data_IF_147829452098
#
_entry.id   IF_147829452098
#
_cell.length_a   1.000
_cell.length_b   1.000
_cell.length_c   1.000
_cell.angle_alpha   90.00
_cell.angle_beta   90.00
_cell.angle_gamma   90.00
#
_symmetry.space_group_name_H-M   'P 1'
#
loop_
_entity.id
_entity.type
_entity.pdbx_description
1 polymer ?
#
# COMPACT_ATOMS: atom_id res chain seq x y z
N UNK A 1 -8.38 -20.22 15.40
CA UNK A 1 -9.11 -20.45 14.13
C UNK A 1 -9.61 -18.73 13.38
N UNK A 2 -10.30 -18.44 14.50
CA UNK A 2 -10.91 -17.10 14.77
C UNK A 2 -10.04 -15.64 14.35
N UNK A 3 -9.17 -15.63 15.37
CA UNK A 3 -8.02 -14.44 15.08
C UNK A 3 -7.31 -14.79 13.57
N UNK A 4 -6.83 -15.60 13.13
CA UNK A 4 -6.53 -16.46 11.77
C UNK A 4 -7.30 -15.67 10.85
N UNK A 5 -8.46 -16.32 11.12
CA UNK A 5 -9.71 -15.38 9.93
C UNK A 5 -9.60 -14.08 10.11
N UNK A 6 -9.67 -13.53 11.11
CA UNK A 6 -9.60 -11.62 10.88
C UNK A 6 -8.47 -11.34 10.79
N UNK A 7 -7.32 -11.71 10.79
CA UNK A 7 -6.00 -11.19 10.55
C UNK A 7 -6.31 -11.42 8.78
N UNK A 8 -6.23 -12.58 8.28
CA UNK A 8 -6.04 -12.70 7.11
C UNK A 8 -7.49 -11.90 6.01
N UNK A 9 -8.45 -11.24 6.76
CA UNK A 9 -9.66 -10.54 6.27
C UNK A 9 -8.65 -8.97 5.93
N UNK A 10 -8.06 -8.69 7.53
CA UNK A 10 -7.31 -7.30 7.11
C UNK A 10 -6.01 -7.58 6.16
N UNK A 11 -5.11 -8.59 6.19
CA UNK A 11 -4.72 -8.44 4.94
C UNK A 11 -5.21 -8.04 3.53
N UNK A 12 -6.41 -8.75 3.23
CA UNK A 12 -6.93 -8.82 2.32
C UNK A 12 -7.74 -6.83 2.28
N UNK A 13 -8.08 -6.38 3.14
CA UNK A 13 -8.45 -5.43 3.13
C UNK A 13 -7.38 -3.88 3.01
N UNK A 14 -5.77 -4.45 3.34
CA UNK A 14 -4.73 -3.60 3.20
C UNK A 14 -4.16 -3.67 1.46
N UNK A 15 -4.82 -5.36 1.28
CA UNK A 15 -4.07 -4.77 -0.02
C UNK A 15 -5.06 -4.44 -0.92
N UNK A 16 -6.32 -4.42 -1.00
CA UNK A 16 -7.56 -3.36 -1.53
C UNK A 16 -7.13 -2.27 -1.35
N UNK A 17 -6.50 -1.97 -0.57
CA UNK A 17 -6.39 -0.23 0.24
C UNK A 17 -5.12 0.43 -0.66
N UNK A 18 -4.12 -0.46 -0.08
CA UNK A 18 -2.60 -0.71 -0.91
C UNK A 18 -2.31 -0.10 -2.45
N UNK A 19 -3.24 -0.96 -3.27
CA UNK A 19 -3.19 -1.48 -4.51
C UNK A 19 -3.37 0.23 -5.42
N UNK A 20 -4.88 0.86 -5.30
CA UNK A 20 -4.86 1.85 -5.83
C UNK A 20 -3.97 3.01 -5.03
N UNK A 21 -3.54 3.16 -4.09
CA UNK A 21 -2.60 4.02 -3.69
C UNK A 21 -1.35 4.05 -4.54
N UNK A 22 -1.05 3.24 -4.93
CA UNK A 22 0.60 2.65 -5.41
C UNK A 22 -0.11 2.85 -6.92
N UNK A 23 -1.08 2.39 -7.48
CA UNK A 23 -1.03 3.22 -8.94
C UNK A 23 -1.46 4.55 -8.81
N UNK A 24 -1.98 5.55 -8.14
CA UNK A 24 -2.13 6.70 -7.98
C UNK A 24 -0.71 7.71 -7.25
N UNK A 25 -0.12 6.57 -6.71
CA UNK A 25 1.23 6.78 -6.66
C UNK A 25 2.42 6.56 -7.97
N UNK A 26 2.40 6.22 -8.82
CA UNK A 26 3.24 5.91 -9.68
C UNK A 26 2.52 6.54 -10.69
N UNK A 27 1.36 7.29 -11.28
CA UNK A 27 0.69 8.16 -12.16
C UNK A 27 0.41 9.66 -11.49
N UNK A 28 1.05 9.71 -9.72
CA UNK A 28 1.49 10.89 -9.32
C UNK A 28 3.53 11.84 -10.27
N UNK A 29 4.45 10.14 -9.83
CA UNK A 29 5.14 10.52 -10.44
C UNK A 29 6.10 10.39 -12.06
N UNK A 30 4.66 10.53 -12.73
CA UNK A 30 4.42 10.90 -13.62
C UNK A 30 6.05 10.64 -14.59
N UNK A 31 6.56 9.02 -14.44
CA UNK A 31 7.37 8.41 -15.31
C UNK A 31 7.59 8.46 -16.55
N UNK A 32 8.43 9.16 -17.43
CA UNK A 32 8.37 9.33 -18.63
C UNK A 32 9.45 8.34 -19.03
N UNK A 33 9.92 7.89 -20.25
CA UNK A 33 11.08 7.08 -21.03
C UNK A 33 12.13 8.40 -21.42
N UNK A 34 13.27 7.66 -21.43
CA UNK A 34 14.57 8.31 -21.55
C UNK A 34 14.46 8.83 -23.28
N UNK A 35 13.56 7.67 -23.76
CA UNK A 35 13.69 7.91 -25.31
C UNK A 35 12.56 7.47 -25.87
N UNK A 36 12.33 7.77 -26.82
CA UNK A 36 10.77 7.61 -28.00
C UNK A 36 10.18 6.44 -27.15
N UNK A 37 10.89 5.21 -27.04
CA UNK A 37 10.08 4.33 -26.63
C UNK A 37 10.53 3.63 -25.04
N UNK A 38 9.49 3.17 -24.28
CA UNK A 38 10.36 2.64 -22.81
C UNK A 38 10.99 0.99 -23.33
N UNK A 39 12.08 1.21 -22.57
CA UNK A 39 13.07 0.27 -22.26
C UNK A 39 12.71 -1.10 -21.55
N UNK A 40 12.84 -2.22 -21.13
CA UNK A 40 12.68 -3.39 -20.76
C UNK A 40 12.95 -3.07 -19.77
N UNK A 41 14.08 -2.32 -18.77
CA UNK A 41 14.84 -1.72 -18.11
C UNK A 41 13.79 -1.00 -17.04
N UNK A 42 13.19 0.18 -17.90
CA UNK A 42 11.88 1.47 -17.33
C UNK A 42 11.26 0.68 -17.29
N UNK A 43 10.82 -0.63 -17.69
CA UNK A 43 9.42 -1.09 -17.40
C UNK A 43 9.58 -2.02 -15.87
N UNK A 44 10.02 -2.35 -16.00
CA UNK A 44 10.77 -3.09 -14.93
C UNK A 44 11.03 -2.32 -14.08
N UNK A 45 11.46 -1.24 -14.08
CA UNK A 45 11.62 -0.16 -12.76
C UNK A 45 10.18 0.02 -12.54
N UNK A 46 9.48 0.69 -13.37
CA UNK A 46 8.26 1.31 -13.34
C UNK A 46 7.44 0.45 -12.57
N UNK A 47 7.18 -1.36 -12.94
CA UNK A 47 6.72 -2.75 -12.12
C UNK A 47 7.00 -2.65 -10.56
N UNK A 48 8.47 -2.69 -10.35
CA UNK A 48 8.84 -2.96 -8.98
C UNK A 48 8.60 -1.68 -8.05
N UNK A 49 8.42 -0.09 -8.82
CA UNK A 49 8.21 0.86 -7.87
C UNK A 49 6.71 0.48 -7.54
N UNK A 50 5.64 0.05 -8.44
CA UNK A 50 4.73 -0.07 -8.27
C UNK A 50 3.92 -1.61 -7.26
N UNK A 51 4.68 -2.47 -7.02
CA UNK A 51 4.93 -3.27 -5.97
C UNK A 51 5.61 -2.79 -4.71
N UNK A 52 7.07 -1.96 -4.96
CA UNK A 52 7.00 -1.55 -3.75
C UNK A 52 6.02 -0.57 -2.83
N UNK A 53 5.60 0.39 -3.80
CA UNK A 53 4.84 0.96 -3.02
C UNK A 53 3.14 0.19 -2.69
N UNK A 54 2.72 -0.75 -3.40
CA UNK A 54 1.97 -1.37 -2.51
C UNK A 54 2.30 -2.15 -1.10
N UNK A 55 3.51 -2.52 -1.07
CA UNK A 55 4.19 -3.29 0.40
C UNK A 55 3.77 -2.23 0.95
N UNK A 56 4.57 -0.92 0.99
CA UNK A 56 4.74 -0.22 1.82
C UNK A 56 3.27 0.17 2.53
N UNK A 57 2.46 0.77 1.17
CA UNK A 57 0.96 0.98 1.52
C UNK A 57 0.25 -0.56 2.23
N UNK A 58 0.42 -1.49 2.17
CA UNK A 58 0.03 -2.78 3.10
C UNK A 58 0.75 -2.30 4.52
N UNK A 59 1.80 -2.39 4.44
CA UNK A 59 2.80 -1.95 6.06
C UNK A 59 2.28 -0.55 6.18
N UNK A 60 1.46 1.05 5.87
CA UNK A 60 1.23 1.71 6.89
C UNK A 60 -0.05 1.56 7.06
N UNK A 61 -1.17 0.44 6.22
CA UNK A 61 -2.37 0.20 6.44
C UNK A 61 -2.64 -0.43 8.05
N UNK A 62 -1.27 -1.16 8.20
CA UNK A 62 -1.52 -1.62 9.65
C UNK A 62 -1.11 -0.72 11.04
N UNK A 63 -0.27 0.10 10.87
CA UNK A 63 0.36 1.23 11.18
C UNK A 63 -0.71 2.18 11.43
N UNK A 64 -1.69 2.40 10.71
CA UNK A 64 -2.46 3.48 10.97
C UNK A 64 -4.03 2.39 11.77
N UNK A 65 -3.85 1.12 11.52
CA UNK A 65 -4.89 0.42 12.40
C UNK A 65 -4.05 0.51 13.74
N UNK A 66 -3.10 0.12 13.95
CA UNK A 66 -2.44 0.59 15.45
C UNK A 66 -3.25 1.73 16.22
N UNK A 67 -2.79 2.83 15.24
CA UNK A 67 -2.91 4.13 15.70
C UNK A 67 -4.46 3.99 16.00
N UNK A 68 -5.58 4.24 15.42
CA UNK A 68 -6.57 4.04 15.64
C UNK A 68 -7.07 3.68 16.63
N UNK A 69 -6.68 2.30 16.86
CA UNK A 69 -6.73 1.34 18.12
C UNK A 69 -6.52 2.34 19.07
N UNK A 70 -4.97 2.52 19.18
CA UNK A 70 -4.57 3.34 20.61
C UNK A 70 -5.56 4.49 20.71
N UNK A 71 -5.61 5.56 19.90
CA UNK A 71 -6.75 6.94 19.77
C UNK A 71 -7.94 6.33 20.78
N UNK A 72 -8.83 5.28 19.76
CA UNK A 72 -10.17 4.84 20.36
C UNK A 72 -9.79 4.77 21.47
N UNK A 73 -8.61 3.97 22.37
CA UNK A 73 -8.67 3.18 23.40
C UNK A 73 -7.76 4.27 24.56
N UNK A 74 -6.99 5.10 24.27
CA UNK A 74 -6.81 6.09 25.58
C UNK A 74 -7.61 7.10 25.49
N UNK A 75 -8.60 7.86 23.85
CA UNK A 75 -9.08 9.22 24.37
C UNK A 75 -10.90 9.47 24.46
N UNK A 76 -11.00 8.04 23.49
CA UNK A 76 -12.33 7.56 23.73
C UNK A 76 -13.13 6.81 24.93
N UNK A 77 -12.56 6.07 25.44
CA UNK A 77 -13.16 5.21 26.65
C UNK A 77 -12.62 5.72 27.60
N UNK A 78 -11.72 6.24 27.63
CA UNK A 78 -11.57 7.43 29.16
C UNK A 78 -12.60 8.31 29.29
#
# INVERSE_FOLDING_TARGET
MKIFAREFLWFITAIILALPVAYLFIEYMSLTPAGNQSTIQEQTFEMELFITGGIIGIIFTYIMRLVVWAITKTIIEE
#
